data_IF_285401821843
#
_entry.id   IF_285401821843
#
_cell.length_a   1.000
_cell.length_b   1.000
_cell.length_c   1.000
_cell.angle_alpha   90.00
_cell.angle_beta   90.00
_cell.angle_gamma   90.00
#
_symmetry.space_group_name_H-M   'P 1'
#
loop_
_entity.id
_entity.type
_entity.pdbx_description
1 polymer ?
#
# COMPACT_ATOMS: atom_id res chain seq x y z
N UNK A 1 7.25 5.45 -12.88
CA UNK A 1 7.51 4.10 -12.14
C UNK A 1 6.95 4.06 -10.51
N UNK A 2 5.80 3.07 -10.87
CA UNK A 2 5.03 2.85 -9.12
C UNK A 2 4.99 1.46 -9.02
N UNK A 3 6.26 0.53 -8.86
CA UNK A 3 6.27 -0.63 -8.52
C UNK A 3 6.95 -0.44 -7.64
N UNK A 4 7.05 -1.18 -6.02
CA UNK A 4 8.01 -1.65 -5.64
C UNK A 4 9.31 -1.88 -5.59
N UNK A 5 9.82 -2.51 -6.76
CA UNK A 5 11.11 -2.61 -7.52
C UNK A 5 12.13 -1.25 -7.72
N UNK A 6 11.36 -0.38 -8.03
CA UNK A 6 11.22 1.01 -8.75
C UNK A 6 11.58 2.11 -7.70
N UNK A 7 11.66 1.89 -6.19
CA UNK A 7 11.82 2.33 -5.46
C UNK A 7 13.53 2.81 -5.48
N UNK A 8 13.53 4.04 -6.31
CA UNK A 8 14.91 5.05 -5.97
C UNK A 8 15.11 5.81 -5.47
N UNK A 9 15.11 5.94 -4.01
CA UNK A 9 14.82 6.83 -2.49
C UNK A 9 15.81 6.75 -1.32
N UNK A 10 16.15 8.19 -0.93
CA UNK A 10 17.55 7.46 0.13
C UNK A 10 15.44 7.44 1.44
N UNK A 11 16.35 6.21 1.55
CA UNK A 11 14.94 5.68 2.97
C UNK A 11 15.31 5.95 4.37
N UNK A 12 16.57 6.78 4.95
CA UNK A 12 17.11 7.15 6.39
C UNK A 12 16.07 7.65 6.81
N UNK A 13 14.89 8.88 6.41
CA UNK A 13 13.62 9.03 6.43
C UNK A 13 12.52 8.84 6.65
N UNK A 14 12.14 7.59 6.20
CA UNK A 14 11.00 6.95 5.36
C UNK A 14 10.70 5.91 6.26
N UNK A 15 9.10 5.93 6.55
CA UNK A 15 8.45 5.09 7.73
C UNK A 15 7.54 4.41 7.15
N UNK A 16 7.33 4.95 6.00
CA UNK A 16 5.74 4.53 5.33
C UNK A 16 6.13 5.42 3.69
N UNK A 17 5.76 3.79 2.97
CA UNK A 17 6.28 3.76 1.64
C UNK A 17 4.99 3.44 0.75
N UNK A 18 4.50 3.88 0.10
CA UNK A 18 2.79 3.93 -0.97
C UNK A 18 3.33 3.91 -2.23
N UNK A 19 2.82 2.76 -2.99
CA UNK A 19 2.76 2.53 -4.27
C UNK A 19 1.92 2.14 -5.12
N UNK A 20 1.96 1.29 -6.22
CA UNK A 20 0.27 1.27 -6.56
C UNK A 20 0.71 0.44 -7.83
N UNK A 21 0.40 1.02 -9.11
CA UNK A 21 0.33 0.55 -10.69
C UNK A 21 -0.23 -1.37 -10.78
N UNK A 22 0.11 -2.05 -9.76
CA UNK A 22 0.02 -3.33 -10.23
C UNK A 22 -1.65 -3.65 -9.64
N UNK A 23 -2.48 -2.89 -9.24
CA UNK A 23 -3.93 -3.04 -8.71
C UNK A 23 -3.84 -4.07 -7.89
N UNK A 24 -3.15 -4.85 -7.28
CA UNK A 24 -3.20 -5.23 -6.33
C UNK A 24 -2.64 -5.32 -4.61
N UNK A 25 -3.57 -5.04 -4.12
CA UNK A 25 -3.04 -5.26 -3.07
C UNK A 25 -1.90 -5.86 -2.21
N UNK A 26 -1.39 -5.45 -1.35
CA UNK A 26 0.04 -5.78 -0.72
C UNK A 26 0.72 -4.67 0.78
N UNK A 27 0.81 -5.23 1.76
CA UNK A 27 1.46 -4.87 2.74
C UNK A 27 2.38 -5.54 3.51
N UNK A 28 3.70 -4.57 3.67
CA UNK A 28 4.61 -5.58 3.81
C UNK A 28 5.43 -4.59 5.15
N UNK A 29 6.26 -5.13 5.51
CA UNK A 29 7.38 -4.69 6.88
C UNK A 29 8.81 -4.76 6.79
N UNK A 30 9.22 -3.76 6.19
CA UNK A 30 10.78 -4.31 5.45
C UNK A 30 11.84 -3.38 6.09
N UNK A 31 12.53 -3.63 6.78
CA UNK A 31 13.53 -2.95 7.37
C UNK A 31 13.03 -1.77 8.19
N UNK A 32 12.20 -2.05 8.99
CA UNK A 32 11.52 -0.68 9.71
C UNK A 32 10.53 0.17 8.73
N UNK A 33 10.19 -0.03 7.44
CA UNK A 33 9.59 0.68 6.27
C UNK A 33 8.16 -0.44 6.36
N UNK A 34 7.19 0.37 6.28
CA UNK A 34 5.69 0.07 6.03
C UNK A 34 6.04 0.19 4.35
N UNK A 35 5.32 -0.70 3.63
CA UNK A 35 5.16 -0.86 2.27
C UNK A 35 4.00 -1.16 2.18
N UNK A 36 2.83 -0.38 1.77
CA UNK A 36 2.13 -0.01 1.07
C UNK A 36 1.14 -0.50 -0.41
N UNK A 37 0.35 -1.32 -0.76
CA UNK A 37 0.06 -1.35 -1.97
C UNK A 37 -1.72 -1.39 -1.90
N UNK A 38 -2.51 -0.24 -1.36
CA UNK A 38 -3.57 -0.08 -1.45
C UNK A 38 -5.04 -1.51 -2.20
N UNK A 39 -4.07 -1.65 -3.57
CA UNK A 39 -4.92 -1.88 -4.87
C UNK A 39 -5.70 -1.02 -5.66
N UNK A 40 -6.75 -1.23 -6.05
CA UNK A 40 -7.53 -0.74 -6.52
C UNK A 40 -9.49 -0.65 -6.21
N UNK A 41 -9.70 0.62 -5.96
CA UNK A 41 -10.89 0.67 -5.59
C UNK A 41 -11.76 1.44 -6.70
N UNK A 42 -11.61 1.58 -7.74
CA UNK A 42 -12.25 2.10 -9.04
C UNK A 42 -12.53 0.89 -10.17
N UNK A 43 -12.63 0.96 -11.25
CA UNK A 43 -12.98 0.01 -12.20
C UNK A 43 -12.31 -0.94 -12.19
N UNK A 44 -12.27 -2.42 -12.18
CA UNK A 44 -12.09 -3.62 -11.92
C UNK A 44 -11.36 -3.79 -13.09
N UNK A 45 -10.07 -4.34 -12.89
CA UNK A 45 -8.80 -4.80 -13.98
C UNK A 45 -8.18 -5.58 -13.14
N UNK A 46 -7.44 -6.75 -14.60
CA UNK A 46 -6.71 -7.93 -14.29
C UNK A 46 -7.38 -8.72 -13.91
N UNK A 47 -9.23 -9.10 -13.11
CA UNK A 47 -9.44 -10.15 -12.96
C UNK A 47 -9.25 -9.67 -10.91
N UNK A 48 -8.52 -8.75 -10.89
CA UNK A 48 -8.34 -8.76 -9.16
C UNK A 48 -9.29 -7.97 -9.10
N UNK A 49 -9.42 -8.43 -7.12
CA UNK A 49 -10.47 -7.31 -6.29
C UNK A 49 -9.93 -6.49 -6.14
N UNK A 50 -11.49 -5.58 -6.28
CA UNK A 50 -11.13 -4.37 -5.48
C UNK A 50 -10.97 -3.95 -4.31
N UNK A 51 -9.89 -3.37 -3.70
CA UNK A 51 -9.46 -2.90 -2.58
C UNK A 51 -9.00 -1.51 -2.11
N UNK A 52 -9.33 -1.16 -1.07
CA UNK A 52 -8.80 -0.22 -0.27
C UNK A 52 -7.81 -0.32 0.87
N UNK A 53 -7.18 0.64 1.22
CA UNK A 53 -6.37 0.63 2.29
C UNK A 53 -6.83 2.13 3.00
N UNK A 54 -7.26 1.80 5.51
CA UNK A 54 -7.52 2.93 5.96
C UNK A 54 -5.90 3.28 6.65
N UNK A 55 -5.68 3.64 6.41
CA UNK A 55 -4.43 4.06 7.69
C UNK A 55 -4.71 4.99 8.68
N UNK A 56 -4.68 5.26 9.67
CA UNK A 56 -4.92 5.37 11.03
C UNK A 56 -3.50 5.56 11.62
N UNK A 57 -3.12 6.96 11.70
CA UNK A 57 -1.77 7.51 12.52
C UNK A 57 -2.10 8.30 14.15
N UNK A 58 -1.75 7.51 15.08
CA UNK A 58 -2.34 7.92 16.36
C UNK A 58 -1.33 8.06 16.95
N UNK A 59 -0.57 9.43 17.60
CA UNK A 59 0.51 9.23 18.36
C UNK A 59 1.83 8.44 17.85
N UNK A 60 2.08 8.46 16.51
CA UNK A 60 3.03 7.70 15.87
C UNK A 60 2.68 6.60 15.47
N UNK A 61 1.74 6.24 16.24
CA UNK A 61 1.70 4.03 15.49
C UNK A 61 0.38 4.64 14.26
N UNK A 62 0.84 3.74 13.42
CA UNK A 62 0.26 3.02 12.36
C UNK A 62 -0.81 2.38 12.77
N UNK A 63 -1.61 1.94 12.61
CA UNK A 63 -2.61 1.02 12.00
C UNK A 63 -3.62 1.15 10.53
N UNK A 64 -3.38 -0.07 9.92
CA UNK A 64 -3.55 -0.18 8.40
C UNK A 64 -5.13 -1.01 8.52
N UNK A 65 -5.84 -1.23 7.70
CA UNK A 65 -7.14 -1.57 7.53
C UNK A 65 -7.39 -1.79 6.12
N UNK A 66 -7.11 -3.15 5.30
CA UNK A 66 -7.59 -3.41 4.18
C UNK A 66 -9.40 -3.50 4.47
N UNK A 67 -9.74 -2.94 3.10
CA UNK A 67 -11.20 -2.97 3.14
C UNK A 67 -11.11 -3.95 1.76
N UNK A 68 -12.15 -4.74 1.39
CA UNK A 68 -12.14 -5.17 0.06
C UNK A 68 -13.99 -4.97 -0.13
N UNK A 69 -13.74 -4.28 -1.51
CA UNK A 69 -14.95 -3.26 -2.18
C UNK A 69 -15.74 -4.39 -2.42
N UNK A 70 -15.58 -5.85 -3.37
CA UNK A 70 -16.33 -6.78 -4.01
C UNK A 70 -17.59 -7.31 -2.61
N UNK A 71 -17.47 -6.90 -1.63
CA UNK A 71 -18.84 -7.82 -0.66
C UNK A 71 -19.42 -6.55 -0.55
#
# INVERSE_FOLDING_TARGET
>A
MHEKNNINANLEEVDIIIYGHSHKYSLDINENIIYLNPGSCGRKRFLLPLTMAIMNIINGKVQIEKIDINN
#
